data_IF_684575467318
#
_entry.id   IF_684575467318
#
_cell.length_a   1.000
_cell.length_b   1.000
_cell.length_c   1.000
_cell.angle_alpha   90.00
_cell.angle_beta   90.00
_cell.angle_gamma   90.00
#
_symmetry.space_group_name_H-M   'P 1'
#
loop_
_entity.id
_entity.type
_entity.pdbx_description
1 polymer ?
#
# COMPACT_ATOMS: atom_id res chain seq x y z
N UNK A 1 28.58 16.69 35.86
CA UNK A 1 28.82 15.53 36.18
C UNK A 1 27.31 13.93 36.50
N UNK A 2 26.73 13.85 35.52
CA UNK A 2 25.60 12.83 35.40
C UNK A 2 25.51 11.88 34.62
N UNK A 3 25.83 11.06 34.57
CA UNK A 3 26.29 9.74 33.90
C UNK A 3 24.81 9.44 33.16
N UNK A 4 24.15 9.61 32.48
CA UNK A 4 23.24 9.39 31.64
C UNK A 4 23.24 8.17 30.77
N UNK A 5 22.29 6.60 31.31
CA UNK A 5 22.25 5.74 30.52
C UNK A 5 22.31 5.48 29.48
N UNK A 6 23.21 6.18 28.35
CA UNK A 6 23.13 6.28 26.79
C UNK A 6 23.89 5.18 26.70
N UNK A 7 25.02 4.34 27.30
CA UNK A 7 25.44 3.11 27.22
C UNK A 7 24.52 2.02 27.14
N UNK A 8 24.53 1.25 26.34
CA UNK A 8 23.43 -0.39 26.34
C UNK A 8 22.44 0.13 25.53
N UNK A 9 21.99 -0.13 24.49
CA UNK A 9 21.30 -0.33 23.23
C UNK A 9 21.55 -0.47 21.91
N UNK A 10 22.61 -1.95 22.17
CA UNK A 10 22.86 -2.58 21.42
C UNK A 10 22.34 -2.49 19.79
N UNK A 11 23.07 -2.84 19.16
CA UNK A 11 22.57 -3.22 17.68
C UNK A 11 21.95 -2.19 16.44
N UNK A 12 22.77 -1.10 16.22
CA UNK A 12 22.39 -0.09 15.16
C UNK A 12 23.91 0.96 14.96
N UNK A 13 25.03 0.92 14.75
CA UNK A 13 25.75 1.88 14.44
C UNK A 13 25.75 2.85 13.76
N UNK A 14 25.04 4.22 14.27
CA UNK A 14 25.14 5.53 13.52
C UNK A 14 24.13 6.15 13.98
N UNK A 15 24.24 7.36 13.60
CA UNK A 15 23.30 8.57 13.72
C UNK A 15 22.26 8.32 13.28
N UNK A 16 21.49 7.11 13.00
CA UNK A 16 20.50 6.89 12.00
C UNK A 16 19.52 5.91 12.80
N UNK A 17 19.58 6.23 14.21
CA UNK A 17 18.54 5.09 14.58
C UNK A 17 17.10 5.89 14.72
N UNK A 18 16.10 5.27 14.83
CA UNK A 18 14.68 5.75 14.57
C UNK A 18 14.45 6.43 15.66
N UNK A 19 14.00 7.61 14.92
CA UNK A 19 13.78 8.87 15.71
C UNK A 19 11.86 8.59 16.04
N UNK A 20 11.56 8.48 17.68
CA UNK A 20 10.58 9.08 17.91
C UNK A 20 9.91 10.20 18.05
N UNK A 21 10.81 11.32 17.97
CA UNK A 21 10.47 12.43 18.24
C UNK A 21 9.58 13.24 17.04
N UNK A 22 10.90 13.19 15.71
CA UNK A 22 9.97 13.65 14.28
C UNK A 22 10.53 12.63 13.60
N UNK A 23 8.93 11.75 13.44
CA UNK A 23 9.51 10.24 12.82
C UNK A 23 8.86 10.53 11.37
N UNK A 24 8.36 11.70 10.46
CA UNK A 24 8.09 12.06 9.45
C UNK A 24 9.51 12.35 8.54
N UNK A 25 9.83 13.33 9.52
CA UNK A 25 11.22 13.76 9.03
C UNK A 25 11.86 12.76 9.02
N UNK A 26 12.07 12.15 10.05
CA UNK A 26 13.31 10.77 9.80
C UNK A 26 13.06 9.82 8.84
N UNK A 27 11.90 9.47 8.24
CA UNK A 27 11.28 8.81 7.36
C UNK A 27 11.90 9.36 6.00
N UNK A 28 11.86 10.58 5.63
CA UNK A 28 11.80 11.55 4.51
C UNK A 28 13.74 11.63 4.32
N UNK A 29 14.56 11.47 5.12
CA UNK A 29 15.93 11.52 5.08
C UNK A 29 16.37 9.85 4.56
N UNK A 30 15.40 9.07 4.24
CA UNK A 30 15.34 7.83 4.27
C UNK A 30 16.42 7.50 2.94
N UNK A 31 17.14 6.71 2.39
CA UNK A 31 17.76 6.46 0.90
C UNK A 31 17.38 5.30 0.76
N UNK A 32 17.52 4.48 -0.02
CA UNK A 32 17.68 2.82 -0.99
C UNK A 32 16.19 2.27 -0.59
N UNK A 33 16.10 1.06 0.19
CA UNK A 33 15.25 0.60 -0.23
C UNK A 33 13.97 0.61 1.21
N UNK A 34 14.73 1.06 2.22
CA UNK A 34 13.85 2.12 2.95
C UNK A 34 12.90 3.09 2.73
N UNK A 35 13.51 4.02 1.70
CA UNK A 35 12.69 5.13 0.85
C UNK A 35 11.42 4.40 -0.50
N UNK A 36 12.21 3.50 -0.96
CA UNK A 36 10.91 2.19 -1.73
C UNK A 36 9.94 2.07 -1.07
N UNK A 37 10.35 1.74 0.61
CA UNK A 37 9.44 1.03 0.89
C UNK A 37 8.06 2.07 1.37
N UNK A 38 8.70 3.06 1.90
CA UNK A 38 7.94 4.49 2.13
C UNK A 38 7.03 4.63 1.29
N UNK A 39 7.85 4.57 -0.18
CA UNK A 39 6.78 5.50 -1.59
C UNK A 39 5.88 4.26 -1.52
N UNK A 40 6.34 3.09 -2.10
CA UNK A 40 5.47 1.63 -2.13
C UNK A 40 4.02 1.76 -0.91
N UNK A 41 4.40 2.38 0.78
CA UNK A 41 3.13 2.61 1.02
C UNK A 41 2.28 3.82 1.20
N UNK A 42 2.72 4.96 0.62
CA UNK A 42 2.16 5.96 0.43
C UNK A 42 1.29 5.75 -0.89
N UNK A 43 1.32 5.06 -1.63
CA UNK A 43 0.99 4.75 -2.65
C UNK A 43 -0.20 3.70 -2.48
N UNK A 44 0.29 2.71 -1.94
CA UNK A 44 -0.66 1.65 -1.16
C UNK A 44 -2.22 2.09 -0.55
N UNK A 45 -2.08 3.37 0.10
CA UNK A 45 -3.12 4.22 0.73
C UNK A 45 -3.86 5.16 -0.01
N UNK A 46 -3.65 5.46 -1.59
CA UNK A 46 -4.32 5.49 -2.71
C UNK A 46 -5.06 4.75 -3.37
N UNK A 47 -4.24 4.02 -3.51
CA UNK A 47 -5.28 2.97 -3.92
C UNK A 47 -5.91 2.32 -3.71
N UNK A 48 -5.75 2.13 -1.80
CA UNK A 48 -7.08 1.28 -0.86
C UNK A 48 -7.96 2.29 -1.11
N UNK A 49 -7.70 3.99 -0.66
CA UNK A 49 -8.95 4.85 -0.59
C UNK A 49 -9.89 4.38 -1.76
N UNK A 50 -9.45 4.56 -2.94
CA UNK A 50 -9.81 4.81 -4.17
C UNK A 50 -10.68 3.00 -4.56
N UNK A 51 -10.35 2.13 -4.19
CA UNK A 51 -10.80 0.80 -4.14
C UNK A 51 -12.04 0.38 -2.77
N UNK A 52 -11.54 1.38 -2.02
CA UNK A 52 -12.84 0.73 -0.97
C UNK A 52 -13.98 1.68 -1.37
N UNK A 53 -13.77 3.23 -2.23
CA UNK A 53 -14.85 3.45 -3.03
C UNK A 53 -15.65 3.08 -3.85
N UNK A 54 -14.77 2.46 -4.56
CA UNK A 54 -15.73 1.54 -5.72
C UNK A 54 -15.69 0.18 -5.13
N UNK A 55 -15.66 -0.61 -3.65
CA UNK A 55 -16.25 -1.74 -3.34
C UNK A 55 -17.25 -0.97 -2.49
N UNK A 56 -17.72 -0.19 -1.74
CA UNK A 56 -18.57 0.20 -1.49
C UNK A 56 -20.11 1.01 -2.53
N UNK A 57 -19.74 1.02 -4.11
CA UNK A 57 -20.47 1.23 -4.78
C UNK A 57 -20.80 0.18 -4.95
N UNK A 58 -20.43 -0.83 -5.60
CA UNK A 58 -20.70 -2.18 -5.94
C UNK A 58 -21.48 -2.85 -4.80
N UNK A 59 -21.25 -2.55 -3.85
CA UNK A 59 -22.32 -3.02 -2.51
C UNK A 59 -23.40 -2.43 -2.67
N UNK A 60 -23.36 -0.84 -2.17
CA UNK A 60 -24.78 -0.45 -2.52
C UNK A 60 -25.83 -0.67 -3.80
N UNK A 61 -24.70 -0.50 -4.99
CA UNK A 61 -25.11 -2.11 -6.42
C UNK A 61 -26.00 -3.39 -5.99
N UNK A 62 -25.96 -3.73 -4.81
CA UNK A 62 -26.46 -5.47 -4.71
C UNK A 62 -25.94 -6.24 -5.29
N UNK A 63 -24.46 -5.89 -6.03
CA UNK A 63 -23.45 -7.13 -6.22
C UNK A 63 -23.79 -8.39 -5.71
N UNK A 64 -23.39 -9.93 -6.55
CA UNK A 64 -23.49 -10.64 -5.71
C UNK A 64 -22.15 -10.77 -5.09
N UNK A 65 -22.44 -11.41 -3.32
CA UNK A 65 -21.31 -11.48 -2.50
C UNK A 65 -19.91 -12.54 -3.07
N UNK A 66 -20.58 -13.36 -4.23
CA UNK A 66 -19.05 -14.20 -4.64
C UNK A 66 -18.51 -13.49 -5.80
N UNK A 67 -19.12 -12.25 -5.99
CA UNK A 67 -18.19 -11.71 -7.19
C UNK A 67 -17.54 -10.72 -6.60
N UNK A 68 -18.03 -9.90 -5.23
CA UNK A 68 -17.45 -8.99 -4.75
C UNK A 68 -16.41 -9.73 -4.21
N UNK A 69 -16.27 -11.23 -3.68
CA UNK A 69 -14.87 -12.05 -3.00
C UNK A 69 -14.05 -12.25 -4.00
N UNK A 70 -14.41 -12.46 -5.13
CA UNK A 70 -13.08 -12.78 -6.46
C UNK A 70 -12.71 -11.64 -6.90
N UNK A 71 -12.99 -10.47 -7.13
CA UNK A 71 -12.52 -9.03 -7.13
C UNK A 71 -11.55 -8.40 -6.03
N UNK A 72 -12.13 -8.92 -4.75
CA UNK A 72 -11.42 -8.11 -3.49
C UNK A 72 -10.26 -9.24 -3.74
N UNK A 73 -10.17 -10.27 -3.86
CA UNK A 73 -8.92 -11.55 -3.94
C UNK A 73 -8.10 -10.87 -5.29
N UNK A 74 -8.74 -10.55 -6.27
CA UNK A 74 -7.47 -10.18 -7.01
C UNK A 74 -7.13 -9.39 -7.17
N UNK A 75 -7.50 -7.80 -6.50
CA UNK A 75 -6.89 -6.75 -6.32
C UNK A 75 -6.33 -6.73 -5.01
N UNK A 76 -6.41 -8.01 -3.56
CA UNK A 76 -5.41 -8.32 -2.54
C UNK A 76 -4.17 -8.77 -2.77
N UNK A 77 -4.32 -10.12 -4.49
CA UNK A 77 -2.94 -10.33 -5.11
C UNK A 77 -2.17 -9.36 -5.54
N UNK A 78 -2.84 -8.47 -6.30
CA UNK A 78 -2.38 -7.86 -7.77
C UNK A 78 -2.01 -6.62 -6.54
N UNK A 79 -2.45 -6.30 -4.98
CA UNK A 79 -1.40 -5.31 -4.31
C UNK A 79 0.24 -5.85 -3.60
N UNK A 80 -0.01 -7.34 -3.39
CA UNK A 80 0.83 -8.23 -2.85
C UNK A 80 2.30 -8.25 -3.63
N UNK A 81 1.66 -8.61 -5.12
CA UNK A 81 2.31 -8.45 -6.20
C UNK A 81 3.23 -7.24 -6.80
N UNK A 82 2.28 -5.94 -6.24
CA UNK A 82 3.12 -4.43 -6.71
C UNK A 82 3.85 -4.34 -5.72
N UNK A 83 3.70 -4.96 -4.72
CA UNK A 83 4.77 -4.47 -2.78
C UNK A 83 6.10 -4.80 -3.42
N UNK A 84 6.16 -6.36 -4.00
CA UNK A 84 7.37 -7.20 -3.90
C UNK A 84 8.07 -6.79 -5.35
N UNK A 85 7.40 -6.18 -6.97
CA UNK A 85 8.08 -5.62 -7.59
C UNK A 85 8.55 -4.38 -7.38
N UNK A 86 7.86 -3.54 -6.61
CA UNK A 86 8.80 -2.31 -6.27
C UNK A 86 9.88 -2.52 -5.22
N UNK A 87 9.59 -3.71 -4.10
CA UNK A 87 10.79 -3.91 -3.43
C UNK A 87 12.17 -4.20 -4.15
N UNK A 88 11.48 -5.15 -5.32
CA UNK A 88 12.62 -5.63 -6.33
C UNK A 88 12.94 -4.73 -7.01
N UNK A 89 12.65 -3.12 -7.29
CA UNK A 89 12.61 -2.58 -8.64
C UNK A 89 12.21 -2.62 -9.76
N UNK A 90 11.46 -3.91 -9.81
CA UNK A 90 10.86 -4.16 -11.38
C UNK A 90 10.13 -3.26 -11.98
N UNK A 91 10.21 -2.18 -12.81
CA UNK A 91 9.23 -1.17 -13.69
C UNK A 91 8.17 -1.67 -14.16
N UNK A 92 8.80 -2.64 -15.07
CA UNK A 92 7.64 -3.51 -16.23
C UNK A 92 6.96 -3.99 -15.20
N UNK A 93 6.75 -4.71 -14.34
CA UNK A 93 5.67 -5.64 -13.35
C UNK A 93 4.90 -4.61 -12.61
N UNK A 94 5.44 -2.87 -11.79
CA UNK A 94 4.46 -2.51 -11.37
C UNK A 94 3.59 -2.11 -11.87
N UNK A 95 4.26 -1.95 -13.31
CA UNK A 95 2.56 -1.22 -14.27
C UNK A 95 1.70 -2.33 -14.35
N UNK A 96 1.84 -3.50 -14.68
CA UNK A 96 0.77 -4.93 -15.09
C UNK A 96 0.06 -4.65 -13.62
N UNK A 97 0.91 -5.07 -12.62
CA UNK A 97 0.13 -5.09 -11.39
C UNK A 97 -0.98 -4.04 -10.51
N UNK A 98 -0.01 -2.61 -11.49
CA UNK A 98 -0.76 -1.29 -11.18
C UNK A 98 -2.23 -1.47 -11.86
N UNK A 99 -2.06 -1.87 -13.19
CA UNK A 99 -3.29 -1.97 -14.20
C UNK A 99 -4.31 -3.43 -13.17
N UNK A 100 -3.66 -4.10 -13.19
CA UNK A 100 -4.68 -5.56 -12.65
C UNK A 100 -5.66 -4.52 -11.14
N UNK A 101 -4.57 -3.68 -10.46
CA UNK A 101 -5.19 -3.17 -9.50
C UNK A 101 -6.35 -2.65 -9.52
N UNK A 102 -6.12 -1.11 -10.60
CA UNK A 102 -7.10 -0.05 -11.69
C UNK A 102 -7.84 -1.13 -11.95
N UNK A 103 -7.65 -1.99 -13.01
CA UNK A 103 -9.13 -2.97 -13.50
C UNK A 103 -10.18 -3.33 -12.71
N UNK A 104 -9.80 -3.82 -11.03
CA UNK A 104 -10.39 -3.72 -10.27
C UNK A 104 -11.32 -3.32 -9.93
N UNK A 105 -10.67 -1.97 -9.78
CA UNK A 105 -11.89 -0.64 -9.04
C UNK A 105 -12.73 -0.34 -10.17
N UNK A 106 -12.70 -0.38 -11.58
CA UNK A 106 -13.72 -0.75 -12.64
C UNK A 106 -14.30 -1.28 -12.99
N UNK A 107 -14.11 -2.45 -12.26
CA UNK A 107 -14.74 -3.47 -12.84
C UNK A 107 -16.02 -3.38 -11.96
N UNK A 108 -15.65 -2.99 -10.07
CA UNK A 108 -16.75 -2.81 -9.38
C UNK A 108 -17.26 -2.06 -9.69
N UNK A 109 -17.29 -0.64 -9.79
CA UNK A 109 -18.08 0.87 -10.70
C UNK A 109 -19.30 0.07 -11.66
N UNK A 110 -18.36 -0.61 -12.66
CA UNK A 110 -19.55 -1.24 -13.57
C UNK A 110 -20.69 -2.42 -13.31
N UNK A 111 -20.09 -3.46 -12.36
CA UNK A 111 -21.32 -4.09 -11.97
C UNK A 111 -21.91 -3.22 -11.01
N UNK A 112 -21.31 -2.50 -9.97
CA UNK A 112 -22.52 -1.68 -9.43
C UNK A 112 -23.79 -0.60 -10.25
N UNK A 113 -23.03 -0.09 -10.98
CA UNK A 113 -23.67 0.39 -11.94
C UNK A 113 -24.89 -0.10 -12.56
N UNK A 114 -24.37 -1.31 -13.17
CA UNK A 114 -25.85 -2.25 -14.15
C UNK A 114 -26.78 -2.64 -12.92
N UNK A 115 -26.46 -2.47 -12.37
CA UNK A 115 -27.52 -3.39 -10.65
C UNK A 115 -28.67 -1.95 -10.43
N UNK A 116 -28.27 -1.04 -10.49
CA UNK A 116 -28.65 0.26 -9.64
C UNK A 116 -29.66 0.91 -10.99
N UNK A 117 -29.91 0.81 -12.08
CA UNK A 117 -30.48 1.03 -13.56
C UNK A 117 -31.60 -0.38 -13.24
#
# INVERSE_FOLDING_TARGET
MTPSIQGISKAGGGDDRYDNVNPRDWLARRTGYRARANAAQANSWEALATYTAALVAAYVGNVNGESLALIASIFLLARVAYLVCYLANLATLRSLTWLVGFGSCICLIVMGAQRVV
#
